data_IF_795832777974
#
_entry.id   IF_795832777974
#
_cell.length_a   1.000
_cell.length_b   1.000
_cell.length_c   1.000
_cell.angle_alpha   90.00
_cell.angle_beta   90.00
_cell.angle_gamma   90.00
#
_symmetry.space_group_name_H-M   'P 1'
#
loop_
_entity.id
_entity.type
_entity.pdbx_description
1 polymer ?
#
# COMPACT_ATOMS: atom_id res chain seq x y z
N UNK A 1 -26.93 17.87 -10.53
CA UNK A 1 -26.10 18.57 -9.25
C UNK A 1 -26.01 18.21 -8.26
N UNK A 2 -24.61 17.95 -7.23
CA UNK A 2 -24.91 16.87 -6.06
C UNK A 2 -25.81 18.22 -5.42
N UNK A 3 -26.96 18.42 -4.60
CA UNK A 3 -27.90 19.34 -4.38
C UNK A 3 -27.47 19.10 -2.22
N UNK A 4 -26.56 18.45 -1.99
CA UNK A 4 -25.90 18.73 -0.28
C UNK A 4 -24.77 18.82 -0.23
N UNK A 5 -23.52 19.82 -0.60
CA UNK A 5 -22.97 20.49 -0.75
C UNK A 5 -22.73 21.84 -0.36
N UNK A 6 -23.22 22.29 -0.03
CA UNK A 6 -22.62 24.14 0.37
C UNK A 6 -22.02 24.14 1.42
N UNK A 7 -20.86 24.89 0.55
CA UNK A 7 -19.87 25.38 1.51
C UNK A 7 -20.20 26.64 1.40
N UNK A 8 -20.15 27.46 2.44
CA UNK A 8 -19.87 29.58 2.58
C UNK A 8 -18.69 29.30 1.88
N UNK A 9 -18.59 30.75 1.08
CA UNK A 9 -16.97 31.44 0.86
C UNK A 9 -16.14 31.26 1.72
N UNK A 10 -16.47 32.00 2.67
CA UNK A 10 -15.36 31.94 4.20
C UNK A 10 -15.10 30.13 4.89
N UNK A 11 -15.62 29.76 4.23
CA UNK A 11 -15.11 27.94 4.85
C UNK A 11 -14.70 27.29 3.91
N UNK A 12 -14.66 28.34 2.43
CA UNK A 12 -13.82 27.20 1.35
C UNK A 12 -12.80 27.76 1.50
N UNK A 13 -12.86 29.21 1.90
CA UNK A 13 -11.34 30.48 2.01
C UNK A 13 -10.43 29.30 3.11
N UNK A 14 -11.09 29.18 4.13
CA UNK A 14 -10.74 28.41 5.25
C UNK A 14 -9.89 27.07 4.87
N UNK A 15 -10.54 25.96 4.39
CA UNK A 15 -9.95 24.90 3.78
C UNK A 15 -9.34 24.86 2.77
N UNK A 16 -9.01 25.63 1.80
CA UNK A 16 -8.43 26.41 1.22
C UNK A 16 -6.48 26.37 1.13
N UNK A 17 -6.63 27.39 2.71
CA UNK A 17 -5.74 27.89 3.66
C UNK A 17 -5.01 26.46 3.64
N UNK A 18 -5.64 26.03 4.84
CA UNK A 18 -5.22 24.73 5.30
C UNK A 18 -4.93 23.54 4.48
N UNK A 19 -5.15 23.49 3.10
CA UNK A 19 -4.67 22.57 2.11
C UNK A 19 -3.87 22.71 1.39
N UNK A 20 -3.22 24.51 1.49
CA UNK A 20 -2.09 24.69 1.00
C UNK A 20 -1.03 24.94 1.85
N UNK A 21 -1.33 24.67 3.23
CA UNK A 21 -0.79 24.90 4.62
C UNK A 21 0.38 22.99 4.14
N UNK A 22 -1.00 22.09 4.34
CA UNK A 22 -0.51 20.65 4.25
C UNK A 22 0.23 20.39 3.09
N UNK A 23 0.27 20.94 2.28
CA UNK A 23 0.86 20.70 1.10
C UNK A 23 2.08 21.52 0.74
N UNK A 24 2.30 22.66 1.59
CA UNK A 24 3.83 23.07 2.01
C UNK A 24 4.71 22.46 2.80
N UNK A 25 4.04 21.60 4.07
CA UNK A 25 4.64 20.64 5.22
C UNK A 25 4.83 19.40 4.43
N UNK A 26 4.27 18.61 3.14
CA UNK A 26 4.90 17.76 2.46
C UNK A 26 6.12 17.52 1.56
N UNK A 27 5.90 19.24 0.76
CA UNK A 27 6.96 19.28 -0.13
C UNK A 27 7.95 19.81 0.84
N UNK A 28 8.12 20.52 1.88
CA UNK A 28 9.67 20.51 2.68
C UNK A 28 9.73 19.17 3.36
N UNK A 29 8.92 18.83 4.08
CA UNK A 29 9.30 17.15 4.17
C UNK A 29 10.16 16.27 3.45
N UNK A 30 9.50 16.20 1.65
CA UNK A 30 9.86 15.15 0.99
C UNK A 30 11.49 16.36 0.48
N UNK A 31 11.85 17.28 1.05
CA UNK A 31 12.84 18.30 0.92
C UNK A 31 12.67 18.99 -1.35
N UNK A 32 11.41 18.81 -1.41
CA UNK A 32 10.92 19.23 -2.78
C UNK A 32 11.26 18.35 -3.86
N UNK A 33 11.52 16.78 -3.23
CA UNK A 33 11.77 16.11 -3.94
C UNK A 33 10.21 14.96 -4.64
N UNK A 34 9.92 15.59 -5.73
CA UNK A 34 8.31 14.76 -5.96
C UNK A 34 8.54 14.10 -7.40
N UNK A 35 9.73 13.26 -7.47
CA UNK A 35 10.45 12.30 -8.29
C UNK A 35 10.40 11.57 -7.98
N UNK A 36 9.21 10.35 -8.16
CA UNK A 36 8.89 9.20 -7.98
C UNK A 36 9.11 7.90 -8.79
N UNK A 37 9.97 7.02 -9.01
CA UNK A 37 10.73 6.09 -10.02
C UNK A 37 9.40 4.70 -9.60
N UNK A 38 8.23 4.65 -10.17
CA UNK A 38 7.70 3.65 -10.46
C UNK A 38 7.70 2.17 -10.86
N UNK A 39 7.51 1.00 -10.27
CA UNK A 39 8.23 -0.10 -10.89
C UNK A 39 6.98 -0.28 -11.90
N UNK A 40 6.15 -0.41 -12.19
CA UNK A 40 5.21 -0.07 -13.14
C UNK A 40 6.00 -0.47 -15.01
N UNK A 41 6.18 0.91 -14.87
CA UNK A 41 7.22 0.71 -16.48
C UNK A 41 7.99 -0.24 -16.39
N UNK A 42 9.09 -0.21 -15.41
CA UNK A 42 10.53 -1.36 -15.16
C UNK A 42 9.77 -2.90 -16.15
N UNK A 43 8.51 -3.24 -14.82
CA UNK A 43 7.80 -4.65 -14.96
C UNK A 43 7.54 -4.59 -16.32
N UNK A 44 6.93 -3.84 -17.30
CA UNK A 44 6.87 -4.51 -18.18
C UNK A 44 7.87 -4.27 -19.10
N UNK A 45 8.63 -3.57 -19.47
CA UNK A 45 10.51 -4.13 -19.87
C UNK A 45 11.09 -5.38 -19.87
N UNK A 46 11.00 -5.75 -17.93
CA UNK A 46 11.36 -7.18 -18.01
C UNK A 46 10.27 -8.41 -18.67
N UNK A 47 9.24 -7.94 -18.57
CA UNK A 47 8.50 -9.13 -18.88
C UNK A 47 9.10 -9.20 -20.48
N UNK A 48 9.20 -8.23 -21.37
CA UNK A 48 9.34 -7.74 -22.52
C UNK A 48 10.99 -8.73 -22.87
N UNK A 49 11.71 -8.60 -22.00
CA UNK A 49 13.09 -8.35 -21.60
C UNK A 49 12.69 -10.50 -21.50
N UNK A 50 12.50 -10.72 -20.64
CA UNK A 50 11.85 -12.18 -19.93
C UNK A 50 10.97 -13.15 -22.05
N UNK A 51 11.09 -12.12 -22.53
CA UNK A 51 9.87 -12.94 -23.72
C UNK A 51 8.68 -13.69 -23.34
N UNK A 52 8.32 -12.86 -22.49
CA UNK A 52 6.45 -13.45 -21.84
C UNK A 52 5.69 -12.74 -22.12
N UNK A 53 5.23 -13.05 -23.50
CA UNK A 53 4.02 -12.11 -24.25
C UNK A 53 2.71 -11.98 -23.64
N UNK A 54 2.51 -12.70 -22.40
CA UNK A 54 1.34 -12.85 -21.70
C UNK A 54 0.48 -11.41 -21.22
N UNK A 55 -0.90 -11.10 -21.90
CA UNK A 55 -1.01 -9.98 -21.20
C UNK A 55 -1.40 -10.37 -20.05
N UNK A 56 -2.53 -11.44 -19.74
CA UNK A 56 -2.34 -11.86 -18.09
C UNK A 56 -1.20 -11.77 -17.21
N UNK A 57 -0.24 -12.46 -17.64
CA UNK A 57 0.91 -11.88 -16.33
C UNK A 57 1.12 -10.65 -16.17
N UNK A 58 1.10 -9.52 -17.52
CA UNK A 58 1.07 -8.34 -16.70
C UNK A 58 -0.12 -7.37 -15.97
N UNK A 59 -0.91 -7.80 -16.61
CA UNK A 59 -2.08 -7.27 -15.25
C UNK A 59 -2.05 -7.94 -14.57
N UNK A 60 -1.85 -9.18 -13.48
CA UNK A 60 -1.37 -9.99 -12.74
C UNK A 60 -0.19 -8.83 -11.91
N UNK A 61 0.80 -9.04 -12.56
CA UNK A 61 1.81 -7.96 -11.97
C UNK A 61 1.41 -6.58 -11.64
N UNK A 62 0.79 -6.14 -12.20
CA UNK A 62 0.01 -5.19 -11.83
C UNK A 62 -0.61 -5.06 -10.66
N UNK A 63 -1.98 -5.98 -10.69
CA UNK A 63 -2.37 -6.15 -8.76
C UNK A 63 -1.78 -6.37 -8.03
N UNK A 64 -0.47 -7.33 -8.51
CA UNK A 64 0.41 -7.15 -7.15
C UNK A 64 1.38 -5.54 -6.58
N UNK A 65 1.70 -5.00 -7.96
CA UNK A 65 2.24 -3.53 -7.60
C UNK A 65 1.34 -2.80 -6.67
N UNK A 66 0.35 -2.55 -7.35
CA UNK A 66 -0.98 -1.93 -7.27
C UNK A 66 -1.30 -2.27 -5.70
N UNK A 67 -1.06 -3.15 -5.26
CA UNK A 67 -1.74 -4.03 -4.00
C UNK A 67 -0.74 -3.26 -2.62
N UNK A 68 0.29 -3.95 -3.33
CA UNK A 68 1.72 -3.82 -2.52
C UNK A 68 1.78 -2.22 -1.99
N UNK A 69 1.40 -1.02 -2.79
CA UNK A 69 1.05 0.06 -2.16
C UNK A 69 0.11 0.69 -0.80
N UNK A 70 -0.39 -0.56 -0.45
CA UNK A 70 -1.32 -0.54 0.40
C UNK A 70 -0.83 -1.54 1.76
N UNK A 71 0.73 -2.11 1.66
CA UNK A 71 1.46 -3.07 2.64
C UNK A 71 1.39 -2.61 3.38
N UNK A 72 0.91 -2.83 4.94
CA UNK A 72 1.54 -2.24 5.90
C UNK A 72 3.07 -2.58 6.28
N UNK A 73 3.64 -3.80 5.56
CA UNK A 73 5.41 -3.55 5.37
C UNK A 73 5.87 -2.71 4.66
N UNK A 74 5.39 -1.40 4.03
CA UNK A 74 5.74 -0.44 3.55
C UNK A 74 6.82 -0.81 2.73
N UNK A 75 6.57 -1.61 1.74
CA UNK A 75 7.62 -2.48 0.56
C UNK A 75 7.67 -1.38 -0.69
N UNK A 76 6.63 -0.21 -0.87
CA UNK A 76 7.71 0.73 -2.08
C UNK A 76 8.48 1.53 -1.15
N UNK A 77 8.87 1.65 0.29
CA UNK A 77 9.84 2.30 1.27
C UNK A 77 11.41 1.92 1.42
N UNK A 78 11.05 0.14 1.13
CA UNK A 78 12.60 -0.26 2.00
C UNK A 78 12.61 -0.99 0.23
N UNK A 79 12.00 -1.34 -0.14
CA UNK A 79 12.85 -1.51 -1.35
C UNK A 79 13.10 -1.21 -3.07
N UNK A 80 13.98 -1.18 -4.10
CA UNK A 80 14.07 -0.65 -5.12
C UNK A 80 12.95 -0.75 -6.13
N UNK A 81 12.58 -0.42 -7.00
CA UNK A 81 11.63 -0.34 -7.87
C UNK A 81 12.20 -1.21 -9.05
N UNK A 82 13.19 -2.05 -9.09
CA UNK A 82 13.56 -3.07 -9.85
C UNK A 82 12.99 -4.57 -9.05
N UNK A 83 13.45 -4.30 -8.04
CA UNK A 83 13.39 -5.64 -6.80
C UNK A 83 11.19 -5.67 -6.67
N UNK A 84 10.80 -4.61 -7.18
CA UNK A 84 9.39 -4.48 -7.08
C UNK A 84 8.84 -5.44 -8.27
N UNK A 85 8.94 -5.22 -9.17
CA UNK A 85 8.56 -5.24 -10.52
C UNK A 85 9.67 -7.18 -10.72
N UNK A 86 10.55 -7.15 -10.26
CA UNK A 86 10.89 -8.67 -10.15
C UNK A 86 9.57 -9.68 -9.54
N UNK A 87 9.63 -9.12 -8.06
CA UNK A 87 9.00 -10.17 -7.12
C UNK A 87 7.45 -10.50 -7.71
N UNK A 88 7.28 -9.18 -8.36
CA UNK A 88 5.56 -8.63 -8.68
C UNK A 88 5.85 -10.05 -10.28
N UNK A 89 6.63 -10.05 -11.03
CA UNK A 89 6.60 -11.16 -12.17
C UNK A 89 6.76 -12.50 -12.02
N UNK A 90 7.45 -12.55 -10.78
CA UNK A 90 7.79 -14.09 -10.21
C UNK A 90 6.33 -14.67 -9.82
N UNK A 91 5.91 -14.06 -8.99
CA UNK A 91 4.76 -14.32 -8.11
C UNK A 91 3.74 -14.44 -9.29
N UNK A 92 3.00 -13.53 -10.34
CA UNK A 92 1.95 -13.01 -11.40
C UNK A 92 2.62 -14.39 -12.10
N UNK A 93 3.52 -14.72 -12.75
CA UNK A 93 3.89 -16.13 -13.56
C UNK A 93 4.00 -17.53 -12.84
N UNK A 94 3.58 -17.38 -11.75
CA UNK A 94 3.37 -18.54 -11.26
C UNK A 94 1.86 -18.99 -10.62
N UNK A 95 0.98 -17.75 -10.35
CA UNK A 95 -0.46 -17.65 -10.48
C UNK A 95 -0.70 -17.89 -11.60
N UNK A 96 -0.57 -17.40 -12.48
CA UNK A 96 -0.91 -17.79 -13.85
C UNK A 96 -1.00 -18.77 -14.75
N UNK A 97 0.58 -19.58 -14.42
CA UNK A 97 1.21 -20.87 -14.81
C UNK A 97 1.98 -21.00 -15.79
N UNK A 98 2.76 -19.67 -16.08
CA UNK A 98 3.50 -19.02 -17.11
C UNK A 98 4.76 -19.75 -16.57
N UNK A 99 5.63 -20.25 -17.26
CA UNK A 99 6.94 -21.39 -17.26
C UNK A 99 7.81 -19.85 -17.56
N UNK A 100 8.64 -19.39 -16.48
CA UNK A 100 9.98 -18.59 -17.18
C UNK A 100 10.85 -18.90 -17.02
N UNK A 101 11.91 -18.32 -17.46
CA UNK A 101 13.35 -18.58 -18.13
C UNK A 101 13.92 -20.16 -16.69
N UNK A 102 14.18 -21.21 -17.07
CA UNK A 102 15.39 -21.55 -15.99
C UNK A 102 16.33 -21.10 -15.20
N UNK A 103 16.57 -21.43 -14.24
CA UNK A 103 17.64 -20.47 -13.15
C UNK A 103 17.20 -19.69 -12.19
N UNK A 104 17.82 -18.80 -11.71
CA UNK A 104 17.96 -17.76 -10.96
C UNK A 104 17.95 -16.32 -11.87
N UNK A 105 16.76 -16.33 -12.61
CA UNK A 105 16.85 -15.17 -14.07
C UNK A 105 16.78 -13.99 -13.10
N UNK A 106 16.05 -13.65 -11.99
CA UNK A 106 16.19 -12.50 -11.20
C UNK A 106 17.52 -11.87 -11.12
N UNK A 107 18.22 -12.50 -11.03
CA UNK A 107 19.69 -11.98 -10.86
C UNK A 107 20.39 -11.02 -11.76
N UNK A 108 20.05 -11.31 -12.81
CA UNK A 108 19.89 -10.24 -14.59
C UNK A 108 19.33 -9.28 -14.32
N UNK A 109 18.59 -8.76 -13.08
CA UNK A 109 17.81 -7.49 -12.97
C UNK A 109 18.31 -6.92 -11.52
N UNK A 110 19.62 -7.22 -11.01
CA UNK A 110 19.65 -6.83 -9.66
C UNK A 110 19.32 -7.38 -8.22
N UNK A 111 18.72 -8.06 -8.23
CA UNK A 111 17.54 -9.02 -7.34
C UNK A 111 18.26 -10.23 -6.45
N UNK A 112 18.79 -9.89 -5.42
CA UNK A 112 19.42 -11.22 -4.32
C UNK A 112 17.88 -11.60 -4.13
N UNK A 113 17.84 -13.12 -3.88
CA UNK A 113 17.33 -14.29 -3.30
C UNK A 113 16.47 -13.80 -2.19
N UNK A 114 17.33 -13.07 -1.11
CA UNK A 114 16.90 -12.81 0.12
C UNK A 114 15.95 -11.34 -0.03
N UNK A 115 15.84 -10.77 -0.68
CA UNK A 115 14.87 -9.45 -1.56
C UNK A 115 13.86 -10.24 -2.22
N UNK A 116 13.90 -10.67 -2.81
CA UNK A 116 13.13 -11.38 -3.20
C UNK A 116 12.12 -12.60 -2.84
N UNK A 117 12.81 -13.06 -1.67
CA UNK A 117 11.89 -14.06 -0.82
C UNK A 117 10.93 -13.23 -0.34
N UNK A 118 11.40 -12.01 0.43
CA UNK A 118 11.00 -11.07 1.68
C UNK A 118 9.63 -10.36 0.38
N UNK A 119 10.11 -10.01 -0.32
CA UNK A 119 9.29 -9.25 -1.19
C UNK A 119 7.62 -9.80 -1.56
N UNK A 120 8.47 -11.45 -2.10
CA UNK A 120 7.28 -12.37 -2.58
C UNK A 120 6.29 -12.31 -1.32
N UNK A 121 6.63 -12.81 0.21
CA UNK A 121 5.84 -12.82 1.19
C UNK A 121 5.05 -12.06 1.74
N UNK A 122 5.64 -10.52 1.55
CA UNK A 122 4.87 -9.55 1.95
C UNK A 122 3.63 -9.17 1.17
N UNK A 123 3.86 -9.33 -0.90
CA UNK A 123 2.93 -9.38 -1.77
C UNK A 123 2.00 -10.41 -1.65
N UNK A 124 2.02 -11.59 -1.32
CA UNK A 124 1.31 -12.36 -1.02
C UNK A 124 0.20 -12.38 0.41
N UNK A 125 1.08 -11.73 1.40
CA UNK A 125 -0.05 -11.20 2.49
C UNK A 125 -1.05 -9.78 2.26
N UNK A 126 -0.52 -9.37 1.23
CA UNK A 126 -1.73 -8.59 0.97
C UNK A 126 -3.19 -8.70 1.04
N UNK A 127 -3.47 -10.38 0.60
CA UNK A 127 -4.47 -11.06 0.30
C UNK A 127 -5.45 -11.34 2.07
N UNK A 128 -4.27 -11.84 2.78
CA UNK A 128 -5.06 -11.83 3.91
C UNK A 128 -5.01 -10.31 4.73
N UNK A 129 -4.28 -9.62 4.68
CA UNK A 129 -4.51 -8.30 5.08
C UNK A 129 -5.63 -7.79 4.45
N UNK A 130 -6.02 -7.47 3.31
CA UNK A 130 -7.45 -7.07 2.57
C UNK A 130 -8.90 -8.12 3.27
N UNK A 131 -8.49 -9.55 3.38
CA UNK A 131 -9.55 -10.25 4.12
C UNK A 131 -9.74 -9.36 4.80
N UNK A 132 -8.82 -9.70 6.26
CA UNK A 132 -8.80 -9.09 7.60
C UNK A 132 -9.65 -7.54 7.57
N UNK A 133 -9.55 -6.96 6.76
CA UNK A 133 -9.78 -5.49 6.99
C UNK A 133 -11.39 -5.72 6.27
N UNK A 134 -11.52 -6.10 5.56
CA UNK A 134 -12.38 -6.65 5.06
C UNK A 134 -13.96 -6.95 6.13
N UNK A 135 -13.27 -8.14 6.64
CA UNK A 135 -13.74 -8.87 8.00
C UNK A 135 -13.78 -7.72 8.92
N UNK A 136 -13.30 -7.16 9.41
CA UNK A 136 -13.22 -5.57 10.50
C UNK A 136 -14.30 -4.80 9.82
N UNK A 137 -14.17 -4.13 8.56
CA UNK A 137 -15.33 -3.58 8.49
C UNK A 137 -16.85 -3.97 8.80
N UNK A 138 -16.85 -4.70 8.44
CA UNK A 138 -18.27 -5.78 7.97
C UNK A 138 -19.32 -5.00 8.94
N UNK A 139 -20.29 -4.70 7.92
CA UNK A 139 -21.49 -3.94 8.47
C UNK A 139 -20.72 -2.70 9.45
N UNK A 140 -19.98 -2.52 9.22
CA UNK A 140 -19.46 -0.93 9.81
C UNK A 140 -18.84 0.24 9.19
N UNK A 141 -19.31 1.28 9.15
CA UNK A 141 -19.32 2.78 8.26
C UNK A 141 -17.79 2.94 8.25
N UNK A 142 -17.01 2.90 6.89
CA UNK A 142 -15.83 3.49 7.35
C UNK A 142 -15.59 5.19 7.09
N UNK A 143 -14.87 5.69 8.55
CA UNK A 143 -14.78 7.00 8.33
C UNK A 143 -14.47 7.30 6.98
N UNK A 144 -14.85 8.04 6.99
CA UNK A 144 -14.47 9.26 5.17
C UNK A 144 -14.05 10.54 5.51
N UNK A 145 -14.29 11.04 6.62
CA UNK A 145 -14.60 12.49 7.39
C UNK A 145 -13.46 12.57 8.53
N UNK A 146 -12.09 13.84 8.65
CA UNK A 146 -11.62 13.91 9.72
C UNK A 146 -12.18 13.68 11.10
N UNK A 147 -12.74 13.95 11.43
CA UNK A 147 -14.00 14.15 12.37
C UNK A 147 -14.15 12.74 12.99
N UNK A 148 -14.75 12.06 11.76
CA UNK A 148 -15.07 10.48 11.63
C UNK A 148 -13.97 9.28 12.30
N UNK A 149 -13.20 9.82 11.35
CA UNK A 149 -11.66 8.91 11.58
C UNK A 149 -11.26 9.37 13.43
N UNK A 150 -10.99 10.35 13.68
CA UNK A 150 -10.22 10.92 14.83
C UNK A 150 -11.39 10.14 16.37
N UNK A 151 -12.74 10.30 15.72
CA UNK A 151 -13.69 9.49 16.33
C UNK A 151 -13.60 7.73 16.67
N UNK A 152 -13.09 7.58 15.57
CA UNK A 152 -12.58 5.83 15.60
C UNK A 152 -11.65 5.65 15.99
N UNK A 153 -10.09 6.80 15.87
CA UNK A 153 -9.18 6.60 16.73
C UNK A 153 -9.18 6.35 18.33
N UNK A 154 -9.77 7.51 18.91
CA UNK A 154 -10.20 7.40 20.34
C UNK A 154 -10.79 6.19 20.93
N UNK A 155 -11.75 5.95 19.55
CA UNK A 155 -12.89 4.49 20.30
C UNK A 155 -11.60 3.21 20.28
N UNK A 156 -10.84 2.99 19.32
CA UNK A 156 -9.81 2.23 19.78
C UNK A 156 -8.74 1.81 20.75
N UNK A 157 -8.30 3.09 20.66
CA UNK A 157 -7.75 4.01 21.67
C UNK A 157 -8.34 3.18 23.35
N UNK A 158 -9.37 3.45 23.51
CA UNK A 158 -10.44 3.42 24.38
C UNK A 158 -10.70 1.65 25.02
N UNK A 159 -10.62 1.21 23.70
CA UNK A 159 -10.78 -0.18 23.91
C UNK A 159 -9.89 -1.09 24.50
N UNK A 160 -8.50 -0.43 23.70
CA UNK A 160 -7.66 -1.13 23.78
C UNK A 160 -7.04 -0.97 25.51
N UNK A 161 -7.19 0.19 26.19
CA UNK A 161 -7.29 0.82 27.25
C UNK A 161 -7.92 -0.07 28.19
N UNK A 162 -9.10 -0.59 28.16
CA UNK A 162 -10.00 -1.11 28.84
C UNK A 162 -9.92 -3.00 29.20
N UNK A 163 -9.12 -3.52 28.08
CA UNK A 163 -8.31 -4.51 27.96
C UNK A 163 -7.28 -4.64 28.75
N UNK A 164 -6.20 -3.88 28.71
CA UNK A 164 -5.29 -4.11 29.97
C UNK A 164 -5.55 -3.96 31.01
N UNK A 165 -6.75 -3.28 31.15
CA UNK A 165 -7.27 -2.91 32.57
C UNK A 165 -8.11 -4.15 32.95
N UNK A 166 -8.56 -5.12 31.92
CA UNK A 166 -8.68 -6.15 32.69
C UNK A 166 -8.13 -7.30 33.19
N UNK A 167 -7.33 -6.72 31.67
CA UNK A 167 -5.72 -8.37 31.79
C UNK A 167 -5.11 -8.10 33.14
N UNK A 168 -4.84 -7.10 34.11
CA UNK A 168 -3.58 -6.65 34.75
C UNK A 168 -4.78 -6.34 36.09
N UNK A 169 -5.96 -6.55 36.82
CA UNK A 169 -6.82 -5.81 38.13
C UNK A 169 -6.12 -5.55 39.31
N UNK A 170 -4.65 -5.36 39.32
CA UNK A 170 -3.58 -5.65 40.19
C UNK A 170 -3.01 -3.29 39.98
N UNK A 171 -3.08 -2.80 39.36
CA UNK A 171 -2.59 -1.70 39.11
C UNK A 171 -3.42 -0.57 39.30
N UNK A 172 -3.09 -0.47 40.84
CA UNK A 172 -3.50 1.03 41.20
C UNK A 172 -1.93 1.90 41.59
N UNK A 173 -2.95 3.70 40.79
CA UNK A 173 -1.72 4.58 40.88
C UNK A 173 -1.01 4.31 42.36
#
# INVERSE_FOLDING_TARGET
>A
MPESYHLTEGDYHAQRLILLRIESIILRTLGFNTHVALPHTIALTYLQTLGVPSSAVAHRVFEHLNSALLSPQLLYVTHQPNALAVASIYLASREVGVKLVDGDWWEVFDVDREDLGFLVVGMRSMEGFARAEMEKWKGLRVPMTVDELEGEIERRRMMEEGDWLEEDPGYRP
#
